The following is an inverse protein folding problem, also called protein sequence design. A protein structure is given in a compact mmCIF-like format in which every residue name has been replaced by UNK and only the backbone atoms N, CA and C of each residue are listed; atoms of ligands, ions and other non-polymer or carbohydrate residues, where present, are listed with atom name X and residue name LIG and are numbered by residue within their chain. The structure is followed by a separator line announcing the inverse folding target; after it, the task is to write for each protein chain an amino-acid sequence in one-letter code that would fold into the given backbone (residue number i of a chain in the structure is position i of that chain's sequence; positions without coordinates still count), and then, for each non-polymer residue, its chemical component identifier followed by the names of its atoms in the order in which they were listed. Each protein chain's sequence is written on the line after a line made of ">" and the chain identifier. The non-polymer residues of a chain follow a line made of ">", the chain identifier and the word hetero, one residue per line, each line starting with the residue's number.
data_IF_529625615377
#
_entry.id   IF_529625615377
#
_cell.length_a   1.000
_cell.length_b   1.000
_cell.length_c   1.000
_cell.angle_alpha   90.00
_cell.angle_beta   90.00
_cell.angle_gamma   90.00
#
_symmetry.space_group_name_H-M   'P 1'
#
loop_
_entity.id
_entity.type
_entity.pdbx_description
1 polymer ?
#
# COMPACT_ATOMS: atom_id res chain seq x y z
N UNK A 1 -17.51 3.67 3.75
CA UNK A 1 -17.73 3.01 2.68
C UNK A 1 -17.70 4.27 1.35
N UNK A 2 -18.95 4.24 1.80
CA UNK A 2 -19.38 5.51 0.70
C UNK A 2 -18.33 6.48 -0.28
N UNK A 3 -17.49 6.98 1.06
CA UNK A 3 -16.69 8.03 -0.20
C UNK A 3 -15.76 7.84 -0.34
N UNK A 4 -15.24 6.45 0.00
CA UNK A 4 -14.08 5.86 -1.16
C UNK A 4 -14.36 5.54 -2.67
N UNK A 5 -16.10 4.99 -2.53
CA UNK A 5 -15.99 4.76 -3.94
C UNK A 5 -16.36 5.75 -4.84
N UNK A 6 -17.13 6.52 -4.18
CA UNK A 6 -17.25 7.78 -5.40
C UNK A 6 -15.94 8.69 -5.87
N UNK A 7 -14.88 8.56 -4.69
CA UNK A 7 -13.34 8.84 -5.40
C UNK A 7 -13.05 8.13 -6.34
N UNK A 8 -12.95 6.59 -6.29
CA UNK A 8 -12.95 5.92 -7.40
C UNK A 8 -13.23 5.92 -8.97
N UNK A 9 -14.95 6.27 -8.77
CA UNK A 9 -15.96 6.67 -9.77
C UNK A 9 -15.31 7.95 -10.37
N UNK A 10 -15.07 9.06 -9.34
CA UNK A 10 -14.64 10.32 -9.99
C UNK A 10 -13.51 10.46 -10.86
N UNK A 11 -12.12 9.58 -10.43
CA UNK A 11 -10.90 9.37 -11.04
C UNK A 11 -11.61 8.57 -12.43
N UNK A 12 -12.05 7.73 -12.15
CA UNK A 12 -12.64 7.05 -13.63
C UNK A 12 -12.97 8.19 -14.29
N UNK A 13 -14.49 8.83 -14.28
CA UNK A 13 -14.65 9.45 -15.20
C UNK A 13 -13.83 10.72 -15.47
N UNK A 14 -12.80 11.41 -14.84
CA UNK A 14 -11.89 12.13 -15.10
C UNK A 14 -10.53 11.34 -16.18
N UNK A 15 -10.35 10.08 -16.21
CA UNK A 15 -9.48 9.63 -16.86
C UNK A 15 -10.43 9.68 -18.31
N UNK A 16 -11.38 8.96 -18.28
CA UNK A 16 -12.10 8.94 -19.76
C UNK A 16 -12.68 10.23 -20.42
N UNK A 17 -12.80 11.48 -19.89
CA UNK A 17 -12.80 12.68 -19.92
C UNK A 17 -11.53 13.32 -20.72
N UNK A 18 -10.28 12.95 -19.82
CA UNK A 18 -9.07 13.41 -20.24
C UNK A 18 -8.91 12.59 -21.98
N UNK A 19 -9.04 11.17 -21.94
CA UNK A 19 -8.84 10.71 -22.86
C UNK A 19 -9.53 10.94 -24.22
N UNK A 20 -10.96 11.26 -24.24
CA UNK A 20 -11.89 11.71 -25.14
C UNK A 20 -11.57 13.03 -25.56
N UNK A 21 -11.19 13.72 -25.00
CA UNK A 21 -10.56 15.17 -25.03
C UNK A 21 -8.93 15.21 -26.05
N UNK A 22 -8.53 14.08 -25.52
CA UNK A 22 -7.06 14.21 -26.35
C UNK A 22 -7.04 13.50 -27.42
N UNK A 23 -8.64 12.09 -28.02
CA UNK A 23 -8.65 11.84 -28.84
C UNK A 23 -9.22 12.63 -30.12
N UNK A 24 -10.11 13.77 -29.84
CA UNK A 24 -10.88 14.49 -30.25
C UNK A 24 -10.03 15.68 -30.86
N UNK A 25 -9.09 16.08 -29.81
CA UNK A 25 -7.98 17.19 -30.62
C UNK A 25 -7.21 16.78 -31.51
N UNK A 26 -6.62 15.39 -30.98
CA UNK A 26 -5.93 14.40 -32.13
C UNK A 26 -6.46 14.60 -33.18
N UNK A 27 -7.71 14.46 -33.75
CA UNK A 27 -8.55 14.21 -34.71
C UNK A 27 -8.20 15.53 -35.83
N UNK A 28 -8.85 16.70 -35.17
CA UNK A 28 -8.73 17.93 -35.84
C UNK A 28 -7.17 18.88 -36.25
N UNK A 29 -5.83 18.60 -35.17
CA UNK A 29 -4.58 19.12 -35.63
C UNK A 29 -3.76 18.55 -35.82
N UNK A 30 -3.20 18.14 -37.29
CA UNK A 30 -2.22 17.38 -37.56
C UNK A 30 -0.55 17.45 -36.81
N UNK A 31 -0.64 18.77 -36.19
CA UNK A 31 0.92 19.29 -35.67
C UNK A 31 0.74 18.96 -34.51
N UNK A 32 -0.59 18.98 -33.34
CA UNK A 32 -0.06 18.22 -32.59
C UNK A 32 -0.35 16.97 -32.17
N UNK A 33 -0.14 15.93 -32.80
CA UNK A 33 -0.18 14.59 -32.88
C UNK A 33 0.71 13.80 -31.96
N UNK A 34 1.87 14.40 -31.74
CA UNK A 34 3.02 13.47 -31.20
C UNK A 34 3.01 14.06 -29.78
N UNK A 35 2.31 15.44 -29.58
CA UNK A 35 3.01 15.99 -27.86
C UNK A 35 1.18 15.27 -27.60
N UNK A 36 0.40 14.84 -28.27
CA UNK A 36 -0.67 14.70 -27.65
C UNK A 36 -0.90 13.19 -27.45
N UNK A 37 0.10 12.15 -28.41
CA UNK A 37 0.11 10.69 -28.09
C UNK A 37 1.36 10.56 -27.14
N UNK A 38 1.76 11.03 -26.50
CA UNK A 38 2.71 11.55 -25.17
C UNK A 38 1.84 11.26 -24.10
N UNK A 39 0.70 12.33 -23.82
CA UNK A 39 -0.08 12.31 -23.05
C UNK A 39 -1.11 11.42 -22.84
N UNK A 40 -1.47 10.52 -23.88
CA UNK A 40 -2.28 9.38 -23.72
C UNK A 40 -1.63 8.31 -23.22
N UNK A 41 0.12 8.02 -23.45
CA UNK A 41 0.44 7.00 -22.82
C UNK A 41 0.68 7.10 -21.24
N UNK A 42 0.42 8.37 -20.61
CA UNK A 42 0.45 8.66 -19.27
C UNK A 42 -0.99 8.64 -18.66
N UNK A 43 -2.10 8.68 -19.47
CA UNK A 43 -3.56 8.66 -19.29
C UNK A 43 -3.56 6.96 -19.09
N UNK A 44 -2.69 5.77 -20.00
CA UNK A 44 -3.38 4.93 -20.13
C UNK A 44 -2.11 4.28 -18.98
N UNK A 45 -1.40 4.02 -18.12
CA UNK A 45 -0.78 4.13 -16.99
C UNK A 45 -1.81 4.21 -15.43
N UNK A 46 -2.24 5.58 -15.67
CA UNK A 46 -3.97 5.44 -14.49
C UNK A 46 -4.80 4.59 -14.55
N UNK A 47 -5.49 4.00 -16.23
CA UNK A 47 -5.82 2.99 -16.19
C UNK A 47 -5.92 1.58 -15.62
N UNK A 48 -4.65 1.01 -16.02
CA UNK A 48 -3.62 0.50 -14.88
C UNK A 48 -4.23 0.43 -12.77
N UNK A 49 -4.15 1.37 -12.59
CA UNK A 49 -4.37 1.52 -10.85
C UNK A 49 -6.11 1.73 -10.97
N UNK A 50 -6.56 1.40 -12.28
CA UNK A 50 -7.99 1.29 -11.73
C UNK A 50 -8.23 -0.49 -11.49
N UNK A 51 -7.05 -1.69 -11.08
CA UNK A 51 -7.46 -2.81 -11.57
C UNK A 51 -8.40 -3.22 -9.22
N UNK A 52 -7.98 -2.43 -8.67
CA UNK A 52 -7.79 -2.28 -7.29
C UNK A 52 -9.60 -2.21 -6.80
N UNK A 53 -10.17 -2.75 -7.55
CA UNK A 53 -11.60 -2.28 -7.70
C UNK A 53 -12.62 -2.02 -6.19
N UNK A 54 -11.57 -3.08 -5.23
CA UNK A 54 -12.19 -2.92 -3.62
C UNK A 54 -11.20 -2.17 -2.69
N UNK A 55 -10.50 -1.50 -3.27
CA UNK A 55 -9.10 -0.62 -2.39
C UNK A 55 -8.97 -1.07 -1.50
N UNK A 56 -9.12 -2.79 -1.27
CA UNK A 56 -9.01 -3.63 0.24
C UNK A 56 -7.31 -3.87 0.34
N UNK A 57 -6.46 -3.63 -0.70
CA UNK A 57 -5.11 -3.16 -0.49
C UNK A 57 -4.77 -2.02 0.13
N UNK A 58 -5.12 -0.86 -0.72
CA UNK A 58 -4.97 0.70 -0.22
C UNK A 58 -5.72 0.41 1.23
N UNK A 59 -6.67 0.24 1.60
CA UNK A 59 -6.81 0.00 3.23
C UNK A 59 -6.06 -0.99 4.00
N UNK A 60 -5.72 -2.31 3.42
CA UNK A 60 -4.91 -2.83 4.15
C UNK A 60 -3.47 -2.45 4.31
N UNK A 61 -2.79 -1.20 3.31
CA UNK A 61 -1.66 -1.01 4.05
C UNK A 61 -1.30 0.48 4.58
N UNK A 62 -2.80 1.32 4.35
CA UNK A 62 -2.92 2.58 5.04
C UNK A 62 -3.24 2.44 6.37
N UNK A 63 -3.90 1.21 6.67
CA UNK A 63 -4.24 0.74 8.11
C UNK A 63 -2.65 0.18 8.87
N UNK A 64 -1.99 -0.87 8.53
CA UNK A 64 -0.80 -0.86 8.43
C UNK A 64 0.13 0.22 8.82
N UNK A 65 0.03 1.00 8.20
CA UNK A 65 1.11 2.63 8.38
C UNK A 65 0.58 3.17 9.42
N UNK A 66 -0.88 3.91 9.54
CA UNK A 66 -1.57 4.18 10.62
C UNK A 66 -1.41 3.55 11.92
N UNK A 67 -0.88 2.23 12.20
CA UNK A 67 -0.94 1.46 13.30
C UNK A 67 0.42 2.01 13.60
N UNK A 68 1.50 1.75 12.97
CA UNK A 68 3.01 1.97 12.75
C UNK A 68 3.52 3.12 12.40
N UNK A 69 2.38 4.67 12.46
CA UNK A 69 3.16 5.55 12.00
C UNK A 69 3.95 6.05 12.87
N UNK A 70 4.20 5.99 14.22
CA UNK A 70 5.01 6.32 15.34
C UNK A 70 6.33 5.82 15.41
N UNK A 71 6.41 4.61 14.87
CA UNK A 71 7.59 3.74 14.40
C UNK A 71 8.13 4.23 13.32
N UNK A 72 7.45 4.57 12.01
CA UNK A 72 7.83 4.71 10.97
C UNK A 72 8.01 6.36 10.96
N UNK A 73 7.92 7.46 11.66
CA UNK A 73 8.12 8.56 11.61
C UNK A 73 9.33 8.77 12.31
N UNK A 74 9.72 7.64 13.69
CA UNK A 74 11.08 7.85 14.30
C UNK A 74 12.16 7.55 13.30
N UNK A 75 12.23 7.04 12.70
CA UNK A 75 12.89 5.67 12.15
C UNK A 75 13.12 6.82 10.59
N UNK A 76 12.01 7.47 9.90
CA UNK A 76 12.24 8.54 8.93
C UNK A 76 12.76 9.88 9.16
N UNK A 77 12.31 10.02 10.75
CA UNK A 77 13.31 10.94 11.17
C UNK A 77 14.66 11.19 11.74
N UNK A 78 15.10 9.99 12.28
CA UNK A 78 16.38 10.00 12.89
C UNK A 78 17.66 9.37 11.33
N UNK A 79 16.82 8.46 10.30
CA UNK A 79 17.38 8.53 9.15
C UNK A 79 17.44 9.56 8.32
N UNK A 80 16.58 10.97 8.48
CA UNK A 80 16.70 12.22 7.72
C UNK A 80 17.83 13.18 8.18
N UNK A 81 17.97 12.86 9.35
CA UNK A 81 18.66 13.61 10.36
C UNK A 81 20.15 12.93 10.36
N UNK A 82 20.47 11.50 10.09
CA UNK A 82 21.38 10.88 9.42
C UNK A 82 22.58 11.39 8.45
N UNK A 83 21.40 11.45 7.89
CA UNK A 83 21.18 11.99 5.86
C UNK A 83 22.20 13.14 6.13
N UNK A 84 21.41 14.10 6.76
CA UNK A 84 21.97 15.39 6.63
C UNK A 84 23.40 16.04 7.61
N UNK A 85 23.17 14.85 8.79
CA UNK A 85 24.62 14.34 9.81
C UNK A 85 25.58 14.51 8.33
N UNK A 86 25.42 13.51 7.73
CA UNK A 86 26.59 12.21 6.91
C UNK A 86 27.36 12.95 5.68
N UNK A 87 25.82 14.12 4.85
CA UNK A 87 26.44 14.74 4.12
C UNK A 87 27.16 15.99 4.20
N UNK A 88 27.04 16.24 5.39
CA UNK A 88 27.25 17.83 5.94
C UNK A 88 29.10 17.29 6.14
N UNK A 89 28.88 16.32 7.06
CA UNK A 89 30.61 15.71 7.41
C UNK A 89 31.23 15.87 6.15
N UNK A 90 30.49 14.73 5.33
CA UNK A 90 31.20 14.42 3.89
C UNK A 90 31.80 15.54 2.93
N UNK A 91 30.59 17.11 3.06
CA UNK A 91 30.54 18.03 2.10
C UNK A 91 32.26 18.75 2.85
N UNK A 92 32.12 18.90 4.19
CA UNK A 92 33.40 19.53 4.92
C UNK A 92 34.76 18.79 4.80
N UNK A 93 34.78 17.20 4.50
CA UNK A 93 36.09 16.66 4.37
C UNK A 93 36.50 16.60 2.57
N UNK A 94 35.19 16.72 2.21
CA UNK A 94 35.54 17.02 0.93
C UNK A 94 35.86 18.21 -0.03
N UNK A 95 34.84 19.62 0.26
CA UNK A 95 34.66 20.71 -0.30
C UNK A 95 36.25 21.12 -1.17
N UNK A 96 37.42 21.08 -0.06
CA UNK A 96 38.55 21.96 -0.36
C UNK A 96 39.38 20.91 -1.17
N UNK A 97 39.30 19.56 -1.72
CA UNK A 97 39.56 18.34 -2.60
C UNK A 97 38.96 18.58 -3.78
N UNK A 98 37.43 18.28 -4.12
CA UNK A 98 37.25 18.39 -5.43
C UNK A 98 35.65 19.31 -5.39
N UNK A 99 36.44 20.67 -5.71
CA UNK A 99 34.91 21.38 -5.71
C UNK A 99 33.88 20.91 -7.03
N UNK A 100 34.21 20.10 -7.90
CA UNK A 100 32.97 19.77 -8.92
C UNK A 100 32.30 18.95 -8.71
N UNK A 101 32.94 18.07 -7.39
CA UNK A 101 31.91 17.34 -7.10
C UNK A 101 31.21 17.64 -6.10
N UNK A 102 31.66 17.92 -4.89
CA UNK A 102 31.22 18.77 -3.57
C UNK A 102 31.17 20.23 -3.19
N UNK A 103 31.10 20.82 -4.51
CA UNK A 103 31.06 22.29 -4.23
C UNK A 103 30.12 22.73 -3.58
N UNK A 104 28.75 22.20 -3.78
CA UNK A 104 27.81 22.96 -2.81
C UNK A 104 27.18 21.95 -1.53
N UNK A 105 26.51 22.08 -0.57
CA UNK A 105 26.33 21.27 0.15
C UNK A 105 25.22 20.60 -0.28
N UNK A 106 23.91 20.52 -1.14
CA UNK A 106 23.24 19.90 -2.10
C UNK A 106 23.56 19.15 -3.06
N UNK A 107 24.97 18.96 -3.31
CA UNK A 107 25.93 17.84 -4.27
C UNK A 107 26.53 16.90 -3.05
N UNK A 108 26.77 17.53 -1.71
CA UNK A 108 26.74 16.28 -1.00
C UNK A 108 26.00 15.60 -0.10
N UNK A 109 24.70 16.32 -0.31
CA UNK A 109 23.48 16.25 -0.27
C UNK A 109 22.91 14.87 -1.33
N UNK A 110 22.52 14.77 -2.27
CA UNK A 110 22.27 14.02 -3.22
C UNK A 110 23.36 12.87 -3.32
N UNK A 111 25.25 13.10 -2.76
CA UNK A 111 25.72 11.83 -2.72
C UNK A 111 25.03 10.95 -1.21
N UNK A 112 24.78 11.65 -0.43
CA UNK A 112 23.63 11.12 0.71
C UNK A 112 22.95 10.03 0.66
N UNK A 113 22.23 11.01 -0.53
CA UNK A 113 20.80 10.24 -0.55
C UNK A 113 20.64 8.76 -1.65
N UNK A 114 21.72 9.28 -2.23
CA UNK A 114 21.68 7.79 -3.12
C UNK A 114 22.95 7.04 -2.62
N UNK A 115 23.58 7.11 -1.60
CA UNK A 115 24.48 6.26 -0.79
C UNK A 115 23.30 5.19 0.15
N UNK A 116 23.03 6.23 0.78
CA UNK A 116 22.15 5.68 2.21
C UNK A 116 20.55 5.02 1.63
N UNK A 117 20.32 5.40 0.40
CA UNK A 117 19.41 4.53 0.10
C UNK A 117 20.14 3.41 -0.61
N UNK A 118 21.33 2.85 -0.55
CA UNK A 118 21.68 1.62 -1.49
C UNK A 118 21.97 1.76 -3.32
N UNK A 119 21.41 2.76 -3.95
CA UNK A 119 21.69 3.12 -5.48
C UNK A 119 22.69 3.12 -5.54
N UNK A 120 23.61 3.80 -5.43
CA UNK A 120 25.08 4.34 -5.50
C UNK A 120 25.66 4.47 -6.83
N UNK A 121 25.50 5.23 -7.44
CA UNK A 121 25.18 5.93 -9.11
C UNK A 121 26.62 5.97 -9.21
N UNK A 122 27.74 6.24 -8.41
CA UNK A 122 29.19 6.48 -8.15
C UNK A 122 29.57 7.71 -9.56
N UNK A 123 28.53 8.69 -9.51
CA UNK A 123 28.61 10.15 -10.37
C UNK A 123 29.51 10.70 -9.54
N UNK A 124 29.16 10.78 -8.09
CA UNK A 124 29.86 11.42 -6.74
C UNK A 124 30.42 10.34 -6.10
N UNK A 125 31.84 10.39 -5.38
CA UNK A 125 32.17 9.69 -4.11
C UNK A 125 33.15 10.16 -3.81
N UNK A 126 33.50 10.42 -2.44
CA UNK A 126 34.53 11.04 -1.51
C UNK A 126 35.77 10.33 -2.25
N UNK A 127 36.83 11.25 -2.47
CA UNK A 127 38.34 10.91 -2.68
C UNK A 127 39.74 10.80 -1.75
N UNK A 128 39.45 11.71 -0.92
CA UNK A 128 40.00 11.97 0.49
C UNK A 128 39.59 10.43 1.21
N UNK A 129 40.81 10.27 1.98
CA UNK A 129 40.94 9.18 3.22
C UNK A 129 39.96 9.48 4.29
N UNK A 130 39.72 10.80 4.68
CA UNK A 130 39.38 10.99 5.68
C UNK A 130 37.26 10.77 5.07
N UNK A 131 37.43 11.30 4.47
CA UNK A 131 35.78 11.37 3.46
C UNK A 131 35.34 10.55 3.32
N UNK A 132 36.04 9.08 2.96
CA UNK A 132 35.84 7.89 2.73
C UNK A 132 35.77 6.70 3.97
N UNK A 133 36.47 7.31 5.16
CA UNK A 133 36.16 7.18 6.53
C UNK A 133 34.49 7.35 7.09
N UNK A 134 34.37 8.49 6.66
CA UNK A 134 33.38 8.91 7.05
C UNK A 134 32.34 8.53 6.28
N UNK A 135 32.22 8.55 4.98
CA UNK A 135 31.48 7.83 4.10
C UNK A 135 31.01 6.52 4.21
N UNK A 136 31.65 5.63 4.90
CA UNK A 136 32.06 4.24 5.05
C UNK A 136 31.20 3.98 6.29
N UNK A 137 31.55 4.56 7.47
CA UNK A 137 30.72 4.76 9.00
C UNK A 137 29.29 5.14 8.55
N UNK A 138 29.18 5.97 8.09
CA UNK A 138 27.77 6.77 7.75
C UNK A 138 27.02 5.70 6.77
N UNK A 139 27.71 4.85 5.87
CA UNK A 139 26.64 3.88 5.43
C UNK A 139 26.19 3.01 6.02
N UNK A 140 26.89 2.49 7.08
CA UNK A 140 26.75 1.32 8.10
C UNK A 140 25.64 1.29 8.43
N UNK A 141 25.62 2.93 9.36
CA UNK A 141 24.75 3.17 10.41
C UNK A 141 23.00 3.64 9.38
N UNK A 142 23.17 4.83 8.19
CA UNK A 142 22.45 4.92 7.51
C UNK A 142 21.38 4.44 7.11
N UNK A 143 22.18 3.00 6.29
CA UNK A 143 21.74 1.61 5.59
C UNK A 143 20.65 1.08 6.54
N UNK A 144 21.08 0.62 7.77
CA UNK A 144 20.14 0.46 9.09
C UNK A 144 19.06 1.15 9.07
N UNK A 145 19.14 2.74 9.48
CA UNK A 145 17.74 3.00 9.46
C UNK A 145 16.60 3.29 8.37
N UNK A 146 17.60 3.56 7.03
CA UNK A 146 16.67 3.58 5.64
C UNK A 146 15.95 2.00 5.60
N UNK A 147 16.58 1.19 5.73
CA UNK A 147 15.84 -0.42 5.77
C UNK A 147 14.47 -0.87 7.24
N UNK A 148 14.46 0.46 7.83
CA UNK A 148 13.86 -0.63 8.95
C UNK A 148 12.21 -0.13 8.71
N UNK A 149 12.02 1.02 7.61
CA UNK A 149 10.39 1.61 7.25
C UNK A 149 9.92 0.27 6.44
N UNK A 150 10.85 -0.48 5.73
CA UNK A 150 10.33 -1.76 4.82
C UNK A 150 9.90 -3.08 5.92
N UNK A 151 10.80 -3.35 6.74
CA UNK A 151 10.80 -3.60 7.94
C UNK A 151 10.19 -3.82 9.06
N UNK A 152 9.41 -2.82 9.53
CA UNK A 152 8.45 -2.71 10.19
C UNK A 152 7.25 -2.34 9.33
N UNK A 153 6.92 -2.27 7.90
CA UNK A 153 5.34 -2.46 7.09
C UNK A 153 5.65 -3.88 6.96
N UNK A 154 6.64 -4.51 6.52
CA UNK A 154 6.43 -6.35 6.06
C UNK A 154 6.25 -6.82 7.54
N UNK A 155 6.58 -6.96 8.67
CA UNK A 155 6.29 -7.35 10.22
C UNK A 155 4.25 -6.84 10.33
N UNK A 156 4.20 -5.59 10.00
CA UNK A 156 2.76 -5.19 10.28
C UNK A 156 1.65 -5.40 8.73
N UNK A 157 2.22 -5.97 7.69
CA UNK A 157 1.46 -6.93 7.11
C UNK A 157 1.50 -8.42 7.51
N UNK A 158 2.53 -8.72 7.68
CA UNK A 158 2.48 -10.12 8.71
C UNK A 158 1.10 -10.62 9.61
N UNK A 159 1.37 -9.73 10.37
CA UNK A 159 0.94 -9.96 11.59
C UNK A 159 -0.76 -9.19 11.72
N UNK A 160 -0.86 -8.74 10.28
CA UNK A 160 -2.32 -8.13 10.06
C UNK A 160 -2.64 -9.40 9.34
N UNK A 161 -2.60 -10.08 8.50
CA UNK A 161 -2.88 -11.31 7.89
C UNK A 161 -3.10 -12.63 8.31
N UNK A 162 -2.19 -12.83 9.32
CA UNK A 162 -2.25 -13.62 10.07
C UNK A 162 -3.39 -13.41 11.40
N UNK A 163 -3.90 -12.01 12.16
CA UNK A 163 -5.21 -11.87 12.58
C UNK A 163 -6.38 -12.23 11.77
N UNK A 164 -6.40 -11.65 10.49
CA UNK A 164 -7.16 -11.78 9.70
C UNK A 164 -7.72 -13.69 9.52
N UNK A 165 -6.53 -14.25 9.53
CA UNK A 165 -6.77 -16.25 9.09
C UNK A 165 -7.33 -16.58 10.80
N UNK A 166 -6.71 -15.45 11.90
CA UNK A 166 -7.59 -16.05 13.39
C UNK A 166 -8.61 -15.50 13.31
N UNK A 167 -9.24 -14.67 12.69
CA UNK A 167 -10.96 -14.27 13.22
C UNK A 167 -11.59 -15.14 11.99
N UNK A 168 -10.99 -15.74 10.86
CA UNK A 168 -11.78 -16.52 10.07
C UNK A 168 -12.30 -18.08 10.32
N UNK A 169 -11.18 -18.49 11.16
CA UNK A 169 -10.98 -19.33 12.22
C UNK A 169 -12.49 -19.59 12.96
N UNK A 170 -12.64 -18.42 13.77
CA UNK A 170 -13.67 -17.50 14.43
C UNK A 170 -15.14 -17.69 13.92
N UNK A 171 -14.80 -17.08 12.79
CA UNK A 171 -16.21 -16.81 12.17
C UNK A 171 -16.85 -18.26 11.70
N UNK A 172 -15.93 -19.02 11.05
CA UNK A 172 -16.32 -20.54 11.05
C UNK A 172 -16.96 -20.93 11.87
N UNK A 173 -17.02 -20.59 13.57
CA UNK A 173 -17.78 -21.30 14.64
C UNK A 173 -19.13 -20.89 14.51
N UNK A 174 -19.94 -19.23 13.51
CA UNK A 174 -20.80 -18.79 13.63
C UNK A 174 -21.83 -20.24 13.84
N UNK A 175 -21.34 -20.84 12.45
CA UNK A 175 -22.49 -22.12 11.88
C UNK A 175 -22.76 -22.77 12.44
N UNK A 176 -21.74 -23.54 13.23
CA UNK A 176 -22.44 -24.65 14.42
C UNK A 176 -22.89 -23.70 15.80
N UNK A 177 -22.37 -22.03 15.90
CA UNK A 177 -23.54 -21.74 16.99
C UNK A 177 -24.79 -21.40 16.58
N UNK A 178 -25.11 -21.14 15.22
CA UNK A 178 -26.56 -20.86 14.73
C UNK A 178 -27.06 -22.59 14.73
N UNK A 179 -26.60 -23.00 14.16
CA UNK A 179 -27.18 -24.82 14.19
C UNK A 179 -27.79 -24.80 15.57
N UNK A 180 -26.65 -25.47 16.68
CA UNK A 180 -26.97 -25.65 18.52
C UNK A 180 -28.62 -24.40 18.56
N UNK A 181 -28.28 -23.41 18.13
CA UNK A 181 -29.61 -22.70 18.76
C UNK A 181 -30.85 -22.62 17.51
N UNK A 182 -30.68 -22.96 16.23
CA UNK A 182 -31.81 -23.76 15.61
C UNK A 182 -32.26 -25.11 16.23
N UNK A 183 -31.38 -26.03 16.15
CA UNK A 183 -31.72 -27.43 17.13
C UNK A 183 -32.65 -26.99 18.41
N UNK A 184 -31.74 -26.20 19.35
CA UNK A 184 -32.85 -25.93 20.76
C UNK A 184 -34.12 -25.20 20.34
N UNK A 185 -34.39 -24.77 19.66
CA UNK A 185 -35.70 -24.37 19.14
C UNK A 185 -36.66 -25.02 18.74
N UNK A 186 -35.92 -25.77 17.81
CA UNK A 186 -36.58 -27.26 17.13
C UNK A 186 -37.42 -27.80 18.14
N UNK A 187 -36.16 -28.70 19.09
CA UNK A 187 -36.63 -29.47 20.41
C UNK A 187 -37.41 -28.68 20.97
N UNK A 188 -37.46 -27.22 21.35
CA UNK A 188 -38.67 -26.79 22.46
C UNK A 188 -40.19 -26.66 21.58
N UNK A 189 -40.06 -26.37 20.37
CA UNK A 189 -41.26 -26.32 19.74
C UNK A 189 -41.73 -27.76 19.32
N UNK A 190 -41.19 -28.84 19.47
CA UNK A 190 -41.51 -30.33 19.75
C UNK A 190 -42.61 -30.77 20.86
N UNK A 191 -41.93 -29.85 21.70
CA UNK A 191 -42.69 -29.89 23.26
C UNK A 191 -44.21 -30.03 22.88
N UNK A 192 -45.06 -31.10 23.85
CA UNK A 192 -46.45 -31.57 23.51
C UNK A 192 -47.69 -30.42 23.96
N UNK A 193 -46.67 -29.03 24.81
CA UNK A 193 -47.04 -28.16 25.16
C UNK A 193 -47.24 -26.84 24.27
N UNK A 194 -46.73 -27.09 23.13
CA UNK A 194 -45.95 -25.86 22.10
C UNK A 194 -47.04 -25.56 20.73
N UNK A 195 -47.36 -24.70 21.05
CA UNK A 195 -48.33 -24.27 20.07
C UNK A 195 -47.91 -23.88 18.62
N UNK A 196 -46.75 -24.02 18.11
CA UNK A 196 -45.65 -23.45 17.06
C UNK A 196 -45.93 -24.52 15.59
N UNK A 197 -47.13 -24.21 15.10
CA UNK A 197 -47.49 -24.22 14.17
C UNK A 197 -46.15 -24.13 12.58
N UNK A 198 -46.06 -23.04 12.81
CA UNK A 198 -45.17 -22.64 11.88
C UNK A 198 -43.70 -23.89 11.75
N UNK A 199 -43.44 -24.45 12.70
CA UNK A 199 -42.40 -25.51 12.97
C UNK A 199 -43.23 -26.34 12.05
N UNK A 200 -43.88 -27.32 12.01
CA UNK A 200 -44.21 -27.88 11.56
C UNK A 200 -44.93 -28.04 9.66
N UNK A 201 -45.07 -26.61 9.47
CA UNK A 201 -45.85 -26.62 8.15
C UNK A 201 -44.63 -26.91 6.96
N UNK A 202 -43.44 -26.92 7.38
CA UNK A 202 -42.73 -27.62 5.92
C UNK A 202 -42.68 -29.17 5.69
N UNK A 203 -43.20 -29.76 7.14
CA UNK A 203 -43.11 -31.20 7.28
C UNK A 203 -44.86 -31.71 6.61
N UNK A 204 -45.32 -31.17 6.78
CA UNK A 204 -47.03 -31.52 6.18
C UNK A 204 -47.16 -30.75 4.52
N UNK A 205 -45.92 -30.23 3.94
CA UNK A 205 -46.04 -30.14 2.58
C UNK A 205 -45.72 -31.72 1.92
N UNK A 206 -47.17 -32.76 1.45
CA UNK A 206 -46.46 -33.67 0.72
C UNK A 206 -45.32 -34.17 -0.32
N UNK A 207 -44.66 -34.90 -0.37
CA UNK A 207 -43.32 -34.68 -1.32
C UNK A 207 -44.06 -34.89 -2.79
N UNK A 208 -43.50 -34.59 -3.77
CA UNK A 208 -43.53 -34.65 -4.97
C UNK A 208 -43.78 -35.78 -5.80
N UNK A 209 -44.49 -36.63 -5.65
CA UNK A 209 -44.38 -37.88 -6.68
C UNK A 209 -43.21 -37.83 -7.56
N UNK A 210 -42.44 -38.63 -8.07
CA UNK A 210 -41.51 -39.54 -8.72
C UNK A 210 -41.90 -38.73 -10.47
N UNK A 211 -41.21 -37.93 -11.27
CA UNK A 211 -42.11 -37.88 -12.26
C UNK A 211 -41.69 -38.94 -13.23
N UNK A 212 -42.59 -39.38 -13.84
CA UNK A 212 -42.73 -40.67 -14.58
C UNK A 212 -42.11 -40.55 -15.43
#
# INVERSE_FOLDING_TARGET
>A
MFGFLVTHEMIDIVIILASLMVIIMGSTTQMFAASTMKGLRFFQILRMVRIDRKAGTWKLLASVVWAHRRELLTTVYIGFLGLLFSSFLVYLAEKDHDKEKFGTFPDALWWGVITLCTVGYGDVVPDTWLGKIIAAFSAIVGISFFALPAGILGSGFALKVQQQQRQKHLIRRRVPAATLIQCLWRCYAADENSMSVATWKPHMIPCPSPST
#
